data_IF_698559121815
#
_entry.id   IF_698559121815
#
_cell.length_a   1.000
_cell.length_b   1.000
_cell.length_c   1.000
_cell.angle_alpha   90.00
_cell.angle_beta   90.00
_cell.angle_gamma   90.00
#
_symmetry.space_group_name_H-M   'P 1'
#
loop_
_entity.id
_entity.type
_entity.pdbx_description
1 polymer ?
#
# COMPACT_ATOMS: atom_id res chain seq x y z
N UNK A 1 -18.78 -7.51 24.81
CA UNK A 1 -17.53 -7.68 23.87
C UNK A 1 -17.13 -8.61 22.69
N UNK A 2 -17.67 -8.42 21.99
CA UNK A 2 -17.20 -9.83 20.92
C UNK A 2 -15.97 -9.96 21.23
N UNK A 3 -15.57 -11.70 21.28
CA UNK A 3 -14.42 -11.87 21.80
C UNK A 3 -14.11 -12.57 20.37
N UNK A 4 -14.02 -11.43 19.31
CA UNK A 4 -13.38 -12.40 18.07
C UNK A 4 -12.35 -13.02 18.28
N UNK A 5 -12.05 -14.00 17.63
CA UNK A 5 -10.91 -14.35 17.34
C UNK A 5 -10.05 -14.24 16.80
N UNK A 6 -8.35 -14.05 17.25
CA UNK A 6 -7.54 -13.71 16.09
C UNK A 6 -7.10 -14.10 14.80
N UNK A 7 -7.03 -13.43 14.03
CA UNK A 7 -6.89 -13.91 12.72
C UNK A 7 -6.51 -12.78 11.83
N UNK A 8 -5.18 -13.57 10.79
CA UNK A 8 -4.99 -12.54 9.77
C UNK A 8 -4.79 -13.29 8.44
N UNK A 9 -5.39 -12.62 7.49
CA UNK A 9 -5.49 -13.06 5.56
C UNK A 9 -4.70 -12.49 5.20
N UNK A 10 -3.88 -12.83 3.86
CA UNK A 10 -3.22 -12.19 2.76
C UNK A 10 -3.45 -13.28 1.44
N UNK A 11 -3.94 -12.65 1.14
CA UNK A 11 -4.59 -13.51 -0.29
C UNK A 11 -5.46 -14.67 0.02
N UNK A 12 -4.40 -16.15 -0.49
CA UNK A 12 -5.42 -17.22 0.59
C UNK A 12 -4.83 -17.65 1.95
N UNK A 13 -3.87 -17.21 2.29
CA UNK A 13 -2.88 -17.23 3.65
C UNK A 13 -4.21 -17.36 4.34
N UNK A 14 -4.65 -17.83 5.24
CA UNK A 14 -5.08 -17.86 6.91
C UNK A 14 -4.36 -18.16 8.22
N UNK A 15 -3.78 -17.22 8.64
CA UNK A 15 -3.36 -17.83 9.91
C UNK A 15 -4.15 -17.47 11.67
N UNK A 16 -4.19 -18.39 11.82
CA UNK A 16 -4.99 -18.61 13.08
C UNK A 16 -4.77 -19.59 14.33
N UNK A 17 -5.07 -19.06 16.00
CA UNK A 17 -4.06 -19.48 17.22
C UNK A 17 -3.10 -19.29 17.40
N UNK A 18 -3.61 -17.11 17.72
CA UNK A 18 -2.72 -16.48 18.03
C UNK A 18 -2.08 -17.11 19.06
N UNK A 19 -0.39 -16.88 19.25
CA UNK A 19 0.60 -17.63 20.17
C UNK A 19 1.18 -16.15 21.04
N UNK A 20 1.60 -15.28 19.62
CA UNK A 20 2.44 -14.18 20.88
C UNK A 20 2.47 -12.65 19.97
N UNK A 21 2.76 -11.73 20.62
CA UNK A 21 2.29 -10.36 19.98
C UNK A 21 3.59 -10.02 20.50
N UNK A 22 4.71 -9.15 19.54
CA UNK A 22 5.94 -8.49 20.01
C UNK A 22 5.96 -7.41 19.34
N UNK A 23 6.69 -6.15 19.41
CA UNK A 23 6.73 -5.09 18.84
C UNK A 23 8.16 -5.03 18.59
N UNK A 24 9.09 -6.08 18.53
CA UNK A 24 10.27 -6.41 18.49
C UNK A 24 10.50 -6.83 16.68
N UNK A 25 11.35 -5.88 16.05
CA UNK A 25 11.80 -6.67 14.59
C UNK A 25 12.11 -7.99 14.47
N UNK A 26 13.26 -7.85 15.12
CA UNK A 26 14.04 -9.21 15.68
C UNK A 26 13.63 -10.54 15.66
N UNK A 27 12.22 -10.14 16.16
CA UNK A 27 11.21 -11.53 16.13
C UNK A 27 11.04 -11.97 15.15
N UNK A 28 11.19 -11.46 13.68
CA UNK A 28 10.44 -11.52 12.41
C UNK A 28 11.68 -12.53 11.86
N UNK A 29 13.03 -12.55 12.47
CA UNK A 29 14.06 -13.76 11.60
C UNK A 29 14.33 -14.86 12.73
N UNK A 30 12.89 -15.32 13.65
CA UNK A 30 12.91 -16.12 14.35
C UNK A 30 12.28 -17.42 13.35
N UNK A 31 11.23 -17.47 14.00
CA UNK A 31 10.64 -18.94 13.43
C UNK A 31 8.62 -18.76 13.87
N UNK A 32 8.87 -19.79 13.01
CA UNK A 32 6.94 -19.65 12.78
C UNK A 32 6.38 -18.71 11.78
N UNK A 33 5.19 -18.39 11.53
CA UNK A 33 4.74 -16.95 10.51
C UNK A 33 4.22 -16.06 11.59
N UNK A 34 4.10 -14.81 10.92
CA UNK A 34 4.09 -13.34 11.40
C UNK A 34 3.23 -12.65 10.88
N UNK A 35 2.11 -12.49 11.38
CA UNK A 35 1.36 -11.25 10.31
C UNK A 35 2.14 -9.58 11.41
N UNK A 36 2.08 -9.06 10.19
CA UNK A 36 3.00 -7.77 10.64
C UNK A 36 2.13 -6.62 10.19
N UNK A 37 2.02 -5.51 11.10
CA UNK A 37 0.92 -4.47 11.58
C UNK A 37 2.31 -2.97 11.61
N UNK A 38 2.85 -2.72 10.76
CA UNK A 38 3.56 -1.46 10.78
C UNK A 38 2.50 -0.05 10.98
N UNK A 39 2.78 1.10 11.61
CA UNK A 39 2.08 1.69 11.03
C UNK A 39 2.70 3.20 10.80
N UNK A 40 2.32 4.13 10.03
CA UNK A 40 2.99 5.33 9.39
C UNK A 40 4.78 5.71 10.43
N UNK A 41 4.10 6.05 11.77
CA UNK A 41 4.65 6.80 12.97
C UNK A 41 5.90 5.70 13.07
N UNK A 42 5.93 4.34 12.60
CA UNK A 42 7.06 3.25 13.11
C UNK A 42 6.43 2.53 14.03
N UNK A 43 5.30 2.44 14.72
CA UNK A 43 5.14 1.84 15.41
C UNK A 43 4.78 0.17 14.87
N UNK A 44 5.16 -1.41 15.50
CA UNK A 44 5.18 -2.20 14.69
C UNK A 44 4.70 -3.18 15.66
N UNK A 45 3.68 -3.91 15.01
CA UNK A 45 2.84 -5.42 15.32
C UNK A 45 3.47 -6.37 14.77
N UNK A 46 4.02 -7.22 15.83
CA UNK A 46 4.62 -8.53 15.06
C UNK A 46 3.48 -9.45 15.86
N UNK A 47 2.30 -10.56 15.04
CA UNK A 47 1.66 -11.36 15.92
C UNK A 47 2.08 -12.82 14.94
N UNK A 48 2.40 -13.81 15.92
CA UNK A 48 2.87 -15.00 15.39
C UNK A 48 1.64 -15.94 15.48
N UNK A 49 0.61 -16.66 15.12
CA UNK A 49 0.32 -17.99 14.80
C UNK A 49 0.38 -19.16 14.12
N UNK A 50 0.22 -20.39 15.02
CA UNK A 50 -0.08 -21.57 15.29
C UNK A 50 -0.47 -22.44 14.08
N UNK A 51 -1.39 -21.86 13.37
CA UNK A 51 -2.12 -22.81 12.44
C UNK A 51 -2.10 -21.69 11.54
N UNK A 52 -1.50 -22.36 10.02
CA UNK A 52 -1.73 -21.30 8.78
C UNK A 52 -2.11 -22.25 7.97
N UNK A 53 -2.63 -22.11 7.18
CA UNK A 53 -3.56 -22.72 6.12
C UNK A 53 -4.07 -22.04 4.99
N UNK A 54 -4.27 -22.68 3.65
CA UNK A 54 -4.43 -21.89 2.33
C UNK A 54 -5.57 -22.38 2.73
N UNK A 55 -6.76 -21.05 2.15
CA UNK A 55 -7.96 -21.06 2.20
C UNK A 55 -7.98 -19.53 1.16
N UNK A 56 -9.80 -20.13 0.45
CA UNK A 56 -10.17 -18.85 -0.49
C UNK A 56 -10.49 -17.54 0.66
N UNK A 57 -10.13 -16.07 0.69
CA UNK A 57 -11.63 -15.33 1.19
C UNK A 57 -12.81 -15.53 1.41
N UNK A 58 -13.54 -15.79 2.24
CA UNK A 58 -14.51 -16.18 2.80
C UNK A 58 -16.00 -15.08 2.01
N UNK A 59 -16.92 -15.89 1.41
CA UNK A 59 -17.46 -14.94 0.75
C UNK A 59 -18.03 -14.05 1.58
N UNK A 60 -18.37 -12.51 1.27
CA UNK A 60 -19.19 -11.79 1.63
C UNK A 60 -21.22 -11.79 2.35
N UNK A 61 -20.98 -11.88 3.41
CA UNK A 61 -22.57 -12.43 3.96
C UNK A 61 -23.35 -11.37 4.18
N UNK A 62 -24.94 -11.46 3.79
CA UNK A 62 -24.84 -10.00 3.85
C UNK A 62 -25.74 -9.70 5.60
N UNK A 63 -25.59 -8.78 5.81
CA UNK A 63 -25.66 -7.82 7.13
C UNK A 63 -24.40 -8.40 7.99
N UNK A 64 -22.97 -9.12 7.94
CA UNK A 64 -22.54 -9.59 8.83
C UNK A 64 -21.43 -8.37 9.14
N UNK A 65 -21.34 -7.36 8.00
CA UNK A 65 -20.79 -6.24 8.28
C UNK A 65 -21.58 -4.81 8.02
N UNK A 66 -22.00 -4.13 9.13
CA UNK A 66 -22.54 -2.87 8.91
C UNK A 66 -21.78 -1.66 8.98
N UNK A 67 -21.00 -0.80 8.22
CA UNK A 67 -20.54 0.10 8.18
C UNK A 67 -21.17 1.04 8.67
N UNK A 68 -20.73 2.49 8.94
CA UNK A 68 -20.75 4.17 8.98
C UNK A 68 -21.75 4.39 7.73
N UNK A 69 -22.73 5.17 8.26
CA UNK A 69 -23.88 5.89 6.98
C UNK A 69 -22.58 6.82 6.41
N UNK A 70 -22.81 6.94 4.78
CA UNK A 70 -21.85 7.97 3.46
C UNK A 70 -21.48 9.12 4.36
N UNK A 71 -23.06 9.76 5.29
CA UNK A 71 -22.72 10.68 5.22
C UNK A 71 -21.65 11.33 6.57
N UNK A 72 -21.87 10.38 7.23
CA UNK A 72 -21.12 10.14 8.80
C UNK A 72 -19.68 10.77 8.63
N UNK A 73 -18.83 10.39 7.67
CA UNK A 73 -17.23 10.35 7.07
C UNK A 73 -17.03 11.57 7.51
N UNK A 74 -16.18 12.07 8.11
CA UNK A 74 -15.21 13.56 8.25
C UNK A 74 -13.96 13.53 7.96
N UNK A 75 -13.41 14.34 7.85
CA UNK A 75 -11.93 14.61 7.40
C UNK A 75 -11.29 15.44 8.53
N UNK A 76 -10.03 14.61 8.51
CA UNK A 76 -8.79 15.34 9.47
C UNK A 76 -8.15 16.85 9.00
N UNK A 77 -8.34 17.04 7.93
CA UNK A 77 -8.69 17.94 6.57
C UNK A 77 -9.64 18.46 5.98
N UNK A 78 -10.42 19.92 6.50
CA UNK A 78 -11.03 19.80 5.64
C UNK A 78 -10.50 20.19 3.64
N UNK A 79 -11.24 20.96 2.67
CA UNK A 79 -11.31 21.07 1.49
C UNK A 79 -9.90 22.68 1.78
N UNK A 80 -10.09 23.28 2.72
CA UNK A 80 -9.70 24.42 3.04
C UNK A 80 -7.86 24.32 3.28
N UNK A 81 -8.14 23.37 4.53
CA UNK A 81 -6.91 22.71 4.79
C UNK A 81 -6.21 22.29 4.06
N UNK A 82 -6.57 21.91 3.16
CA UNK A 82 -5.71 20.17 2.30
C UNK A 82 -4.75 21.35 1.48
N UNK A 83 -6.04 22.11 0.44
CA UNK A 83 -5.27 22.67 -0.39
C UNK A 83 -4.95 23.96 0.20
N UNK A 84 -4.59 24.27 1.12
CA UNK A 84 -3.43 25.17 1.72
C UNK A 84 -2.23 24.76 1.99
N UNK A 85 -2.51 23.36 2.56
CA UNK A 85 -1.23 22.29 2.74
C UNK A 85 -0.53 22.09 1.12
N UNK A 86 -1.16 22.06 0.12
CA UNK A 86 -0.64 21.47 -0.98
C UNK A 86 -0.21 23.09 -1.63
N UNK A 87 -0.06 23.98 -1.53
CA UNK A 87 0.17 25.33 -1.56
C UNK A 87 1.68 25.93 -0.80
N UNK A 88 1.33 25.46 0.53
CA UNK A 88 2.54 25.32 1.10
C UNK A 88 3.85 24.34 1.00
N UNK A 89 3.28 23.01 0.73
CA UNK A 89 4.09 21.88 -0.21
C UNK A 89 5.25 22.17 -1.42
N UNK A 90 4.33 23.06 -2.21
CA UNK A 90 4.83 23.94 -3.31
C UNK A 90 5.79 25.06 -3.46
N UNK A 91 5.60 25.51 -2.26
CA UNK A 91 6.76 26.73 -1.68
C UNK A 91 8.03 26.08 -1.00
N UNK A 92 7.64 24.73 -0.16
CA UNK A 92 8.43 23.93 0.46
C UNK A 92 9.71 23.08 -1.24
N UNK A 93 9.32 22.75 -2.14
CA UNK A 93 9.65 22.70 -3.27
C UNK A 93 10.25 24.15 -4.15
N UNK A 94 9.45 25.27 -4.09
CA UNK A 94 10.21 26.29 -4.58
C UNK A 94 11.99 26.71 -4.26
N UNK A 95 11.55 26.70 -2.39
CA UNK A 95 12.96 26.46 -1.95
C UNK A 95 14.10 25.64 -2.16
N UNK A 96 13.29 24.26 -2.69
CA UNK A 96 14.64 23.07 -3.10
C UNK A 96 14.44 22.86 -1.73
N UNK A 97 13.43 22.53 -0.58
CA UNK A 97 14.17 21.80 0.46
C UNK A 97 13.34 20.09 -0.17
N UNK A 98 12.46 19.87 -0.95
CA UNK A 98 11.44 18.46 -1.20
C UNK A 98 11.75 18.99 -2.63
N UNK A 99 11.36 17.49 -3.47
CA UNK A 99 10.86 17.10 -4.74
C UNK A 99 9.72 17.15 -4.41
N UNK A 100 9.28 16.04 -3.47
CA UNK A 100 7.49 15.84 -3.28
C UNK A 100 7.81 15.61 -2.01
N UNK A 101 6.23 15.92 -1.52
CA UNK A 101 5.39 15.22 -0.52
C UNK A 101 4.28 14.43 -0.80
N UNK A 102 3.65 13.40 -0.04
CA UNK A 102 2.83 13.04 -0.42
C UNK A 102 1.92 13.48 0.84
N UNK A 103 0.85 14.45 0.73
CA UNK A 103 -0.45 14.73 1.77
C UNK A 103 -1.33 14.02 1.89
N UNK A 104 -1.26 13.63 2.81
CA UNK A 104 -2.56 13.11 3.47
C UNK A 104 -3.68 13.42 4.43
N UNK A 105 -4.91 12.91 4.14
CA UNK A 105 -6.19 13.19 5.13
C UNK A 105 -6.26 12.06 5.48
N UNK A 106 -6.63 11.59 6.70
CA UNK A 106 -7.10 10.52 7.30
C UNK A 106 -8.95 10.85 7.53
N UNK A 107 -10.10 10.14 6.80
CA UNK A 107 -11.03 10.11 7.18
C UNK A 107 -12.07 9.23 8.34
N UNK A 108 -12.95 9.78 9.21
CA UNK A 108 -13.13 8.84 9.80
C UNK A 108 -14.84 9.03 10.17
N UNK A 109 -15.29 7.49 10.47
CA UNK A 109 -16.47 7.76 11.07
C UNK A 109 -17.13 7.02 11.97
N UNK A 110 -18.01 7.16 12.95
CA UNK A 110 -18.65 6.39 14.03
C UNK A 110 -19.10 4.71 13.52
N UNK A 111 -18.56 3.58 14.36
CA UNK A 111 -18.88 2.54 13.78
C UNK A 111 -20.76 2.46 14.50
N UNK A 112 -21.61 2.00 13.91
CA UNK A 112 -23.02 1.70 14.54
C UNK A 112 -23.25 0.97 15.77
N UNK A 113 -22.93 0.17 15.11
CA UNK A 113 -22.66 -1.27 16.15
C UNK A 113 -21.13 -1.42 16.66
N UNK A 114 -20.18 -1.02 17.28
CA UNK A 114 -19.00 -1.02 17.56
C UNK A 114 -18.92 -2.70 18.06
N UNK A 115 -19.95 -2.70 19.05
CA UNK A 115 -19.60 -4.62 19.40
C UNK A 115 -19.68 -5.20 18.68
N UNK A 116 -20.47 -5.15 17.30
CA UNK A 116 -20.52 -6.50 16.35
C UNK A 116 -19.68 -5.92 15.10
N UNK A 117 -19.07 -5.10 15.08
CA UNK A 117 -17.92 -4.93 14.03
C UNK A 117 -16.38 -5.79 13.89
N UNK A 118 -16.59 -6.00 13.18
CA UNK A 118 -15.23 -7.01 12.42
C UNK A 118 -15.08 -6.82 11.11
N UNK A 119 -13.61 -6.70 11.11
CA UNK A 119 -13.02 -5.98 10.06
C UNK A 119 -12.67 -7.21 8.71
N UNK A 120 -12.88 -8.67 9.66
CA UNK A 120 -12.45 -9.64 8.73
C UNK A 120 -13.77 -9.58 7.67
N UNK A 121 -15.30 -9.05 8.11
CA UNK A 121 -16.27 -8.71 7.23
C UNK A 121 -16.43 -7.89 6.49
N UNK A 122 -15.71 -7.20 6.62
CA UNK A 122 -15.08 -5.67 5.59
C UNK A 122 -13.97 -6.30 4.56
N UNK A 123 -13.18 -6.54 5.23
CA UNK A 123 -12.55 -7.69 4.29
C UNK A 123 -12.85 -8.17 3.14
N UNK A 124 -13.74 -9.22 3.19
CA UNK A 124 -14.66 -10.31 2.80
C UNK A 124 -15.26 -9.15 1.53
N UNK A 125 -15.97 -8.22 2.01
CA UNK A 125 -16.58 -7.19 0.37
C UNK A 125 -15.53 -6.63 0.38
N UNK A 126 -14.38 -5.93 0.48
CA UNK A 126 -13.39 -5.45 -0.55
C UNK A 126 -12.85 -6.16 -1.69
N UNK A 127 -13.00 -7.82 -0.64
CA UNK A 127 -12.27 -8.84 -1.81
C UNK A 127 -13.15 -8.79 -2.79
N UNK A 128 -14.45 -8.81 -2.65
CA UNK A 128 -15.90 -8.78 -4.02
C UNK A 128 -15.81 -7.48 -4.70
N UNK A 129 -16.12 -7.00 -3.96
CA UNK A 129 -16.10 -5.34 -4.77
C UNK A 129 -14.97 -4.34 -5.27
N UNK A 130 -13.41 -5.20 -4.61
CA UNK A 130 -12.65 -4.13 -4.92
C UNK A 130 -10.85 -5.06 -4.89
N UNK A 131 -11.24 -6.64 -5.39
CA UNK A 131 -10.03 -6.91 -5.28
C UNK A 131 -8.32 -6.59 -5.48
N UNK A 132 -7.75 -6.91 -4.86
CA UNK A 132 -5.94 -6.51 -4.71
C UNK A 132 -4.89 -7.23 -4.77
N UNK A 133 -4.20 -7.19 -5.28
CA UNK A 133 -3.10 -7.85 -5.00
C UNK A 133 -2.21 -8.65 -3.87
N UNK A 134 -2.60 -7.21 -2.81
CA UNK A 134 -1.60 -7.02 -1.66
C UNK A 134 -2.98 -6.91 -0.90
N UNK A 135 -4.17 -7.11 -1.07
CA UNK A 135 -5.46 -7.68 0.03
C UNK A 135 -4.88 -7.99 1.39
N UNK A 136 -5.92 -8.16 2.41
CA UNK A 136 -5.56 -9.01 3.54
C UNK A 136 -6.21 -8.21 4.79
N UNK A 137 -6.22 -8.78 5.99
CA UNK A 137 -7.17 -8.06 7.01
C UNK A 137 -5.72 -8.72 8.50
N UNK A 138 -5.70 -7.78 9.23
CA UNK A 138 -5.29 -8.19 10.58
C UNK A 138 -6.07 -7.60 11.47
N UNK A 139 -7.02 -9.10 12.49
CA UNK A 139 -8.13 -8.56 13.61
C UNK A 139 -7.51 -9.29 15.16
N UNK A 140 -7.05 -8.33 15.76
CA UNK A 140 -6.38 -8.90 17.09
C UNK A 140 -6.81 -7.84 17.93
N UNK A 141 -8.14 -7.67 18.35
CA UNK A 141 -9.07 -6.19 19.09
C UNK A 141 -8.12 -5.92 20.66
N UNK A 142 -7.49 -7.04 21.16
CA UNK A 142 -6.84 -7.48 21.88
C UNK A 142 -5.40 -6.54 22.35
N UNK A 143 -4.94 -6.12 21.28
CA UNK A 143 -3.93 -5.33 20.62
C UNK A 143 -4.23 -4.35 19.84
N UNK A 144 -5.34 -3.62 19.69
CA UNK A 144 -6.06 -2.74 19.14
C UNK A 144 -5.20 -2.48 17.47
N UNK A 145 -5.11 -3.87 17.18
CA UNK A 145 -4.29 -3.78 15.14
C UNK A 145 -5.97 -4.56 14.78
N UNK A 146 -6.64 -3.94 14.18
CA UNK A 146 -7.90 -4.27 12.94
C UNK A 146 -8.28 -3.78 12.23
N UNK A 147 -7.32 -3.99 11.11
CA UNK A 147 -6.90 -3.31 9.76
C UNK A 147 -7.85 -4.53 8.94
N UNK A 148 -7.92 -4.05 7.98
CA UNK A 148 -8.34 -4.16 6.32
C UNK A 148 -7.92 -3.54 5.26
N UNK A 149 -7.50 -4.21 4.12
CA UNK A 149 -6.13 -3.81 3.25
C UNK A 149 -6.85 -4.43 2.20
N UNK A 150 -7.06 -3.20 1.07
CA UNK A 150 -7.13 -3.52 -0.67
C UNK A 150 -5.95 -2.56 -1.64
N UNK A 151 -4.85 -2.63 -0.71
CA UNK A 151 -3.87 -2.67 -1.58
C UNK A 151 -3.01 -3.08 -2.20
N UNK A 152 -3.16 -2.43 -3.83
CA UNK A 152 -2.38 -2.79 -5.20
C UNK A 152 -0.86 -2.84 -4.73
N UNK A 153 0.01 -2.08 -3.96
CA UNK A 153 1.21 -1.96 -3.83
C UNK A 153 2.33 -2.95 -3.15
N UNK A 154 3.07 -3.56 -3.38
CA UNK A 154 3.97 -4.01 -2.74
C UNK A 154 5.12 -2.98 -1.80
N UNK A 155 4.81 -2.56 -0.74
CA UNK A 155 6.11 -2.15 0.25
C UNK A 155 7.17 -3.15 -0.16
N UNK A 156 7.68 -4.33 0.79
CA UNK A 156 8.72 -5.04 0.54
C UNK A 156 7.95 -6.57 0.26
N UNK A 157 8.92 -7.43 -0.76
CA UNK A 157 8.82 -8.95 -0.62
C UNK A 157 10.21 -9.56 -0.21
N UNK A 158 10.35 -10.81 0.08
CA UNK A 158 11.39 -11.28 0.98
C UNK A 158 11.60 -12.71 -0.02
N UNK A 159 12.56 -12.80 -0.10
CA UNK A 159 12.74 -14.78 -0.38
C UNK A 159 14.29 -14.82 -0.08
N UNK A 160 14.40 -15.34 0.93
CA UNK A 160 16.35 -15.54 1.84
C UNK A 160 16.59 -14.04 1.72
N UNK A 161 17.82 -14.04 1.27
CA UNK A 161 18.18 -12.82 1.34
C UNK A 161 17.94 -11.65 -0.16
N UNK A 162 17.03 -12.18 -1.07
CA UNK A 162 16.53 -10.96 -1.64
C UNK A 162 15.31 -10.33 -1.34
N UNK A 163 15.34 -9.49 -1.86
CA UNK A 163 14.00 -8.70 -1.43
C UNK A 163 14.05 -7.65 -1.98
N UNK A 164 12.55 -7.26 -2.40
CA UNK A 164 12.10 -6.31 -3.31
C UNK A 164 11.21 -5.18 -3.11
N UNK A 165 10.74 -4.15 -3.78
CA UNK A 165 9.82 -3.41 -3.86
C UNK A 165 9.01 -3.02 -5.00
N UNK A 166 8.07 -2.83 -5.08
CA UNK A 166 6.89 -2.91 -6.25
C UNK A 166 6.33 -1.40 -6.00
N UNK A 167 7.60 -0.12 -6.57
CA UNK A 167 6.77 1.35 -6.34
C UNK A 167 5.78 1.65 -7.74
N UNK A 168 4.50 2.02 -7.65
CA UNK A 168 3.52 2.21 -8.22
C UNK A 168 3.56 3.68 -8.22
N UNK A 169 3.50 4.18 -9.38
CA UNK A 169 2.87 5.71 -9.65
C UNK A 169 2.53 5.92 -11.29
N UNK A 170 1.81 7.16 -11.49
CA UNK A 170 0.56 6.77 -12.63
C UNK A 170 0.04 6.31 -12.97
N UNK A 171 -1.61 6.34 -12.89
CA UNK A 171 -2.56 6.12 -12.84
C UNK A 171 -3.26 6.59 -14.54
N UNK A 172 -3.64 5.66 -15.07
CA UNK A 172 -4.26 6.31 -16.58
C UNK A 172 -5.01 5.33 -16.82
N UNK A 173 -6.03 5.46 -17.83
CA UNK A 173 -7.39 4.62 -18.29
C UNK A 173 -6.95 3.91 -19.07
N UNK A 174 -5.65 4.25 -20.40
CA UNK A 174 -4.72 3.76 -21.09
C UNK A 174 -3.28 3.98 -21.01
N UNK A 175 -2.74 3.50 -21.55
CA UNK A 175 -1.13 3.78 -21.49
C UNK A 175 -0.93 4.65 -22.22
N UNK A 176 -1.32 5.43 -23.29
CA UNK A 176 -1.40 6.94 -23.82
C UNK A 176 -1.81 7.96 -23.29
N UNK A 177 -2.09 7.65 -22.10
CA UNK A 177 -3.04 8.97 -21.05
C UNK A 177 -1.62 9.08 -20.09
N UNK A 178 -1.17 8.57 -19.92
CA UNK A 178 -0.24 8.43 -18.70
C UNK A 178 1.14 9.67 -19.67
N UNK A 179 1.39 10.90 -18.19
CA UNK A 179 1.79 11.39 -18.74
C UNK A 179 3.52 12.11 -18.13
N UNK A 180 4.36 12.88 -18.96
CA UNK A 180 5.47 12.59 -18.29
C UNK A 180 6.06 12.71 -17.19
N UNK A 181 5.09 13.79 -16.45
CA UNK A 181 5.03 13.56 -15.10
C UNK A 181 4.92 12.67 -14.29
N UNK A 182 3.54 12.37 -14.32
CA UNK A 182 4.25 10.39 -14.06
C UNK A 182 5.25 8.98 -14.25
N UNK A 183 6.10 9.62 -15.26
CA UNK A 183 7.50 8.88 -15.83
C UNK A 183 8.36 9.51 -14.69
N UNK A 184 8.41 10.78 -14.34
CA UNK A 184 9.41 11.30 -13.88
C UNK A 184 9.41 11.26 -12.18
N UNK A 185 7.94 11.13 -11.76
CA UNK A 185 8.25 10.69 -10.64
C UNK A 185 7.93 9.35 -10.24
N UNK A 186 7.31 8.17 -10.79
CA UNK A 186 8.19 7.17 -10.67
C UNK A 186 9.73 6.83 -10.68
N UNK A 187 10.26 7.19 -11.61
CA UNK A 187 11.86 7.22 -11.52
C UNK A 187 12.24 8.14 -10.38
N UNK A 188 11.64 8.84 -9.63
CA UNK A 188 12.39 9.41 -8.69
C UNK A 188 11.84 8.36 -7.27
N UNK A 189 11.08 8.08 -7.02
CA UNK A 189 10.58 7.07 -6.39
C UNK A 189 11.73 5.68 -6.57
N UNK A 190 11.63 5.20 -7.61
CA UNK A 190 12.42 4.35 -7.72
C UNK A 190 13.92 4.28 -7.31
N UNK A 191 14.67 5.82 -7.46
CA UNK A 191 16.00 6.14 -6.90
C UNK A 191 16.15 6.40 -5.57
N UNK A 192 14.73 6.65 -5.01
CA UNK A 192 14.64 6.86 -3.39
C UNK A 192 14.81 5.19 -2.91
N UNK A 193 13.99 4.51 -3.09
CA UNK A 193 13.97 2.85 -3.12
C UNK A 193 14.79 1.73 -3.38
N UNK A 194 15.61 2.87 -4.16
CA UNK A 194 17.24 2.25 -4.34
C UNK A 194 18.41 2.76 -3.32
N UNK A 195 17.87 3.69 -2.85
CA UNK A 195 18.78 4.40 -1.63
C UNK A 195 18.59 3.48 -0.49
N UNK A 196 17.55 3.59 -0.09
CA UNK A 196 16.88 2.98 0.74
C UNK A 196 17.19 1.36 1.10
N UNK A 197 17.33 0.67 -0.12
CA UNK A 197 17.40 -0.74 -0.18
C UNK A 197 19.32 -0.85 -0.18
N UNK A 198 19.96 0.23 -1.00
CA UNK A 198 21.70 0.02 -0.96
C UNK A 198 21.71 0.72 1.03
N UNK A 199 21.55 0.91 1.92
CA UNK A 199 21.75 0.97 3.32
C UNK A 199 22.31 -0.88 3.91
N UNK A 200 21.49 -1.83 3.20
CA UNK A 200 21.43 -3.03 4.08
C UNK A 200 21.39 -3.96 3.29
N UNK A 201 21.51 -3.95 1.78
CA UNK A 201 22.09 -5.02 0.94
C UNK A 201 23.22 -4.50 0.09
N UNK A 202 24.33 -5.93 -0.15
CA UNK A 202 24.92 -6.08 -0.46
C UNK A 202 25.76 -4.81 -1.57
N UNK A 203 26.64 -4.06 -1.68
CA UNK A 203 27.29 -3.76 -2.30
C UNK A 203 27.21 -3.57 -3.73
N UNK A 204 26.50 -3.56 -4.62
CA UNK A 204 26.56 -3.77 -5.90
C UNK A 204 25.34 -4.56 -6.54
N UNK A 205 24.89 -5.14 -5.39
CA UNK A 205 23.31 -5.95 -5.46
C UNK A 205 22.12 -5.30 -6.11
N UNK A 206 21.89 -4.00 -5.99
CA UNK A 206 20.53 -3.43 -6.10
C UNK A 206 20.94 -3.13 -7.35
N UNK A 207 19.90 -3.66 -7.93
CA UNK A 207 19.10 -3.80 -9.67
C UNK A 207 18.27 -2.82 -9.50
N UNK A 208 17.31 -2.59 -10.89
CA UNK A 208 15.91 -2.44 -10.98
C UNK A 208 15.56 -3.28 -12.34
N UNK A 209 15.06 -4.32 -12.29
CA UNK A 209 14.67 -5.32 -13.48
C UNK A 209 13.32 -5.29 -14.15
N UNK A 210 12.40 -3.87 -13.37
CA UNK A 210 11.93 -3.60 -14.12
C UNK A 210 11.32 -2.01 -13.84
N UNK A 211 11.45 -1.01 -15.01
CA UNK A 211 11.55 -0.13 -14.82
C UNK A 211 10.22 0.82 -15.55
N UNK A 212 9.10 1.17 -14.81
CA UNK A 212 8.13 2.04 -15.66
C UNK A 212 7.50 0.90 -16.41
N UNK A 213 7.45 -0.02 -16.07
CA UNK A 213 6.73 -1.06 -16.64
C UNK A 213 5.00 -0.80 -16.65
N UNK A 214 4.29 -0.86 -18.08
CA UNK A 214 2.87 -0.53 -17.70
C UNK A 214 1.91 -1.62 -17.52
N UNK A 215 1.08 -1.83 -15.89
CA UNK A 215 0.68 -3.19 -16.09
C UNK A 215 -0.80 -2.80 -16.21
N UNK A 216 -1.81 -3.39 -16.48
CA UNK A 216 -2.68 -3.61 -16.75
C UNK A 216 -3.86 -3.84 -16.08
N UNK A 217 -4.50 -3.27 -15.22
CA UNK A 217 -6.05 -3.59 -14.16
C UNK A 217 -7.27 -3.34 -14.86
N UNK A 218 -8.45 -3.74 -14.19
CA UNK A 218 -10.00 -3.65 -14.36
C UNK A 218 -9.95 -1.85 -14.68
N UNK A 219 -10.01 -1.67 -16.15
CA UNK A 219 -10.35 -0.30 -16.08
C UNK A 219 -9.37 1.08 -15.85
N UNK A 220 -8.10 0.38 -15.82
CA UNK A 220 -6.92 1.43 -16.26
C UNK A 220 -5.59 0.31 -16.19
N UNK A 221 -4.33 1.57 -16.32
CA UNK A 221 -3.32 1.35 -16.30
C UNK A 221 -2.52 1.80 -14.93
N UNK A 222 -1.23 1.15 -14.37
CA UNK A 222 -0.48 1.65 -13.77
C UNK A 222 1.27 1.41 -14.53
N UNK A 223 2.19 2.66 -13.56
CA UNK A 223 3.34 2.58 -14.16
C UNK A 223 4.10 1.63 -12.50
N UNK A 224 4.37 0.56 -13.16
CA UNK A 224 4.92 -0.17 -12.06
C UNK A 224 6.28 -0.68 -12.08
N UNK A 225 7.57 -0.24 -11.02
CA UNK A 225 8.87 -0.46 -11.29
C UNK A 225 8.93 -1.56 -10.00
N UNK A 226 10.15 -2.53 -10.54
CA UNK A 226 11.00 -3.20 -9.52
C UNK A 226 12.20 -2.79 -8.98
N UNK A 227 12.41 -2.44 -7.55
CA UNK A 227 14.24 -2.47 -7.21
C UNK A 227 14.28 -3.46 -6.59
N UNK A 228 15.24 -4.11 -6.74
CA UNK A 228 15.66 -5.66 -6.11
C UNK A 228 17.33 -5.49 -5.53
N UNK A 229 17.13 -6.39 -4.38
CA UNK A 229 18.54 -6.02 -3.65
C UNK A 229 18.67 -7.14 -3.15
N UNK A 230 20.03 -8.13 -2.75
CA UNK A 230 20.48 -8.72 -1.59
C UNK A 230 20.71 -8.42 -0.71
N UNK A 231 20.07 -8.45 0.58
CA UNK A 231 20.33 -8.41 1.96
C UNK A 231 21.57 -9.01 1.78
N UNK A 232 22.89 -8.20 2.35
CA UNK A 232 23.99 -8.88 3.59
C UNK A 232 23.58 -9.75 4.11
N UNK A 233 24.43 -10.76 5.03
CA UNK A 233 24.63 -11.77 5.78
C UNK A 233 24.38 -11.57 6.98
N UNK A 234 24.65 -10.89 7.51
CA UNK A 234 24.43 -9.93 8.70
C UNK A 234 23.29 -9.52 8.72
N UNK A 235 22.43 -9.25 7.76
CA UNK A 235 21.16 -7.86 7.62
C UNK A 235 19.65 -8.74 7.86
N UNK A 236 19.08 -8.66 8.82
CA UNK A 236 17.81 -9.23 9.29
C UNK A 236 16.63 -8.01 8.69
N UNK A 237 15.51 -8.44 9.06
CA UNK A 237 13.80 -7.29 9.85
C UNK A 237 14.52 -6.14 10.67
N UNK A 238 15.04 -6.29 11.43
CA UNK A 238 15.96 -5.05 12.13
C UNK A 238 16.54 -3.88 11.48
N UNK A 239 16.86 -4.61 10.60
CA UNK A 239 17.88 -3.38 9.81
C UNK A 239 17.50 -2.98 8.36
N UNK A 240 16.31 -4.09 8.16
CA UNK A 240 15.38 -3.97 6.71
C UNK A 240 14.59 -2.58 6.65
N UNK A 241 13.61 -2.79 8.41
CA UNK A 241 12.81 -2.30 8.40
C UNK A 241 12.96 -0.50 8.27
N UNK A 242 14.02 -0.30 9.47
CA UNK A 242 14.54 1.24 9.78
C UNK A 242 15.08 1.91 8.27
N UNK A 243 15.77 0.83 7.64
CA UNK A 243 16.25 1.36 6.23
C UNK A 243 15.58 1.67 5.19
N UNK A 244 14.33 0.85 5.54
CA UNK A 244 13.40 1.23 4.08
C UNK A 244 12.08 1.70 4.15
N UNK A 245 11.45 2.48 5.74
CA UNK A 245 10.44 2.41 6.28
C UNK A 245 10.64 4.03 6.69
N UNK A 246 9.16 4.60 6.31
CA UNK A 246 7.82 4.63 5.72
C UNK A 246 8.60 4.07 4.08
N UNK A 247 7.45 3.64 3.74
CA UNK A 247 7.38 3.27 2.15
C UNK A 247 7.99 4.52 1.49
N UNK A 248 8.77 4.63 0.80
CA UNK A 248 9.28 5.66 -0.40
C UNK A 248 8.09 6.27 -1.26
N UNK A 249 7.03 5.57 -1.84
CA UNK A 249 5.96 6.18 -2.64
C UNK A 249 4.71 7.20 -1.78
N UNK A 250 4.79 7.03 -0.82
CA UNK A 250 3.78 7.31 0.20
C UNK A 250 4.44 8.19 1.74
N UNK A 251 5.91 8.54 0.90
CA UNK A 251 6.32 9.71 1.83
C UNK A 251 6.68 10.64 1.26
N UNK A 252 7.63 11.30 0.59
CA UNK A 252 8.39 12.20 -0.37
C UNK A 252 9.89 12.13 -0.48
N UNK A 253 10.42 12.74 -1.69
CA UNK A 253 12.01 12.71 -1.73
C UNK A 253 12.11 14.14 -2.05
N UNK A 254 13.54 14.45 -0.99
CA UNK A 254 14.00 13.08 -0.13
C UNK A 254 12.89 12.84 1.23
N UNK A 255 13.12 12.12 1.36
CA UNK A 255 12.56 11.14 2.83
C UNK A 255 12.54 12.33 4.10
N UNK A 256 13.65 12.22 4.64
CA UNK A 256 13.60 12.83 5.79
C UNK A 256 13.30 14.37 5.91
N UNK A 257 13.79 14.91 5.06
CA UNK A 257 12.32 16.57 4.70
C UNK A 257 11.01 16.75 4.00
N UNK A 258 10.91 15.39 3.51
CA UNK A 258 9.49 15.14 3.25
C UNK A 258 8.50 14.68 4.66
N UNK A 259 9.47 13.44 5.65
CA UNK A 259 8.87 13.70 7.11
C UNK A 259 8.54 14.85 7.44
N UNK A 260 9.56 15.68 7.90
CA UNK A 260 9.33 16.65 8.73
C UNK A 260 7.72 17.91 8.20
N UNK A 261 7.65 17.96 6.54
CA UNK A 261 7.02 18.35 6.55
C UNK A 261 5.52 18.01 6.36
N UNK A 262 5.29 16.78 6.34
CA UNK A 262 3.61 15.85 6.78
C UNK A 262 3.83 16.12 8.51
N UNK A 263 4.42 15.73 9.10
CA UNK A 263 4.23 16.45 10.51
C UNK A 263 3.99 17.66 10.77
N UNK A 264 4.70 18.84 9.92
CA UNK A 264 3.90 19.91 10.00
C UNK A 264 2.55 20.03 9.32
N UNK A 265 2.19 19.64 8.59
CA UNK A 265 1.09 20.09 7.59
C UNK A 265 -0.16 19.04 8.01
N UNK A 266 -0.27 17.69 8.68
CA UNK A 266 -1.32 17.00 8.87
C UNK A 266 -1.76 16.91 10.24
N UNK A 267 -2.58 16.89 10.48
CA UNK A 267 -3.41 17.36 11.76
C UNK A 267 -3.51 15.65 12.52
N UNK A 268 -2.62 15.11 12.25
CA UNK A 268 -2.36 13.84 13.24
C UNK A 268 -1.76 12.28 12.89
N UNK A 269 -1.68 11.41 13.46
CA UNK A 269 -0.45 10.57 13.12
C UNK A 269 -2.06 9.44 11.80
N UNK A 270 -0.76 9.08 11.10
CA UNK A 270 -1.71 8.30 9.98
C UNK A 270 -1.88 6.60 10.20
N UNK A 271 -1.40 6.56 11.35
CA UNK A 271 -1.60 4.73 12.11
C UNK A 271 -1.14 3.57 10.79
N UNK A 272 -1.90 2.76 10.59
CA UNK A 272 -1.81 2.01 9.53
C UNK A 272 -1.51 2.38 7.88
N UNK A 273 -2.52 3.59 7.79
CA UNK A 273 -2.22 4.52 6.90
C UNK A 273 -0.93 5.07 6.04
N UNK A 274 -0.74 4.43 4.64
CA UNK A 274 1.05 4.55 4.42
C UNK A 274 1.82 3.79 5.60
N UNK A 275 1.21 2.73 5.74
CA UNK A 275 2.24 1.75 6.59
C UNK A 275 2.81 0.56 5.94
N UNK A 276 3.11 -0.42 6.66
CA UNK A 276 3.36 -1.83 5.86
C UNK A 276 2.67 -3.05 6.36
N UNK A 277 1.48 -3.44 5.96
CA UNK A 277 1.03 -4.45 6.05
C UNK A 277 0.80 -5.78 5.73
N UNK A 278 1.27 -7.14 6.44
CA UNK A 278 1.66 -8.01 5.49
C UNK A 278 1.86 -9.55 6.39
N UNK A 279 2.82 -10.13 5.80
CA UNK A 279 3.63 -11.18 6.25
C UNK A 279 4.59 -11.87 6.48
N UNK A 280 5.04 -12.54 7.19
CA UNK A 280 6.68 -13.15 7.41
C UNK A 280 6.41 -14.60 7.87
N UNK A 281 7.02 -15.35 6.91
CA UNK A 281 6.99 -16.86 7.17
C UNK A 281 8.55 -16.79 7.57
N UNK A 282 9.16 -16.51 9.05
CA UNK A 282 10.36 -17.07 8.87
C UNK A 282 10.71 -18.10 8.86
N UNK A 283 10.31 -19.29 9.04
CA UNK A 283 10.63 -20.46 8.67
C UNK A 283 10.83 -21.06 7.44
N UNK A 284 10.07 -20.70 6.46
CA UNK A 284 10.68 -20.41 4.99
C UNK A 284 11.88 -19.30 4.68
N UNK A 285 11.45 -17.92 5.32
CA UNK A 285 12.63 -17.20 5.18
C UNK A 285 11.90 -16.30 4.20
N UNK A 286 10.11 -16.52 3.88
CA UNK A 286 10.14 -15.50 2.69
C UNK A 286 8.63 -14.75 3.31
N UNK A 287 8.40 -13.57 3.07
CA UNK A 287 7.47 -12.24 3.27
C UNK A 287 6.99 -12.07 2.17
N UNK A 288 5.89 -10.81 2.42
CA UNK A 288 5.02 -9.98 1.87
C UNK A 288 4.65 -8.86 2.52
N UNK A 289 5.14 -7.82 2.40
CA UNK A 289 4.46 -6.27 2.91
C UNK A 289 3.91 -5.37 2.05
N UNK A 290 3.01 -5.17 1.99
CA UNK A 290 1.81 -4.23 1.37
C UNK A 290 2.35 -2.73 1.83
N UNK A 291 1.96 -1.73 1.00
CA UNK A 291 1.87 -0.85 1.29
C UNK A 291 0.85 -0.29 1.49
N UNK A 292 0.45 0.39 3.12
CA UNK A 292 -0.87 0.22 3.70
C UNK A 292 -1.65 1.76 3.17
N UNK A 293 -2.25 1.35 1.83
CA UNK A 293 -3.12 2.45 1.24
C UNK A 293 -4.11 1.51 0.94
N UNK A 294 -5.40 2.32 0.64
CA UNK A 294 -7.05 1.48 0.40
C UNK A 294 -6.88 0.77 1.74
N UNK A 295 -6.65 1.23 2.50
CA UNK A 295 -6.75 0.43 4.24
C UNK A 295 -7.58 1.24 4.79
N UNK A 296 -8.61 0.38 5.77
CA UNK A 296 -9.50 0.48 6.58
C UNK A 296 -8.90 0.38 8.09
N UNK A 297 -9.28 0.74 8.77
CA UNK A 297 -8.59 0.44 10.57
C UNK A 297 -9.71 0.71 11.60
N UNK A 298 -9.94 -0.12 12.34
CA UNK A 298 -10.74 0.36 13.20
C UNK A 298 -10.09 0.88 14.66
N UNK A 299 -10.01 2.25 15.53
CA UNK A 299 -10.03 2.94 16.16
C UNK A 299 -11.10 2.72 17.45
N UNK A 300 -11.02 1.30 18.47
CA UNK A 300 -11.58 1.92 19.51
C UNK A 300 -11.12 2.56 20.15
N UNK A 301 -10.15 3.42 20.57
CA UNK A 301 -9.47 3.76 21.80
C UNK A 301 -9.84 5.49 21.88
N UNK A 302 -10.52 6.36 20.61
CA UNK A 302 -11.31 7.71 20.81
C UNK A 302 -11.82 7.66 21.38
N UNK A 303 -11.92 8.53 22.22
CA UNK A 303 -13.11 9.40 23.27
C UNK A 303 -14.81 9.62 22.88
N UNK A 304 -14.61 9.57 21.80
CA UNK A 304 -16.24 9.85 21.30
C UNK A 304 -16.85 8.50 20.89
N UNK A 305 -16.03 7.48 20.99
CA UNK A 305 -16.24 6.10 20.58
C UNK A 305 -15.52 5.22 19.56
N UNK A 306 -15.74 4.50 19.41
CA UNK A 306 -15.07 3.49 18.48
C UNK A 306 -15.20 4.10 16.77
N UNK A 307 -14.10 4.02 16.19
CA UNK A 307 -14.46 4.76 14.60
C UNK A 307 -13.73 3.81 13.70
N UNK A 308 -14.57 4.00 12.32
CA UNK A 308 -13.84 3.35 11.17
C UNK A 308 -13.21 4.60 10.95
N UNK A 309 -11.42 4.02 10.27
CA UNK A 309 -10.88 4.99 9.77
C UNK A 309 -10.60 4.38 8.32
N UNK A 310 -10.45 5.73 7.91
CA UNK A 310 -9.65 5.81 5.96
C UNK A 310 -8.75 6.70 5.53
N UNK A 311 -7.77 6.31 5.12
CA UNK A 311 -6.40 7.42 4.64
C UNK A 311 -6.84 7.30 3.18
N UNK A 312 -6.66 9.04 2.52
CA UNK A 312 -6.10 9.20 1.36
C UNK A 312 -5.50 10.41 1.15
N UNK A 313 -4.47 10.82 0.34
CA UNK A 313 -3.57 11.30 -0.47
C UNK A 313 -3.04 11.03 -1.81
N UNK A 314 -2.06 12.25 -1.76
CA UNK A 314 -1.53 12.28 -3.03
C UNK A 314 -0.19 13.21 -3.18
N UNK A 315 0.73 12.68 -4.66
CA UNK A 315 1.95 13.43 -4.26
C UNK A 315 1.95 14.36 -4.60
N UNK A 316 2.24 15.37 -4.11
CA UNK A 316 2.24 16.54 -4.29
C UNK A 316 3.37 17.15 -5.36
N UNK A 317 3.64 17.98 -6.05
CA UNK A 317 4.85 18.17 -7.08
C UNK A 317 4.84 19.77 -7.15
N UNK A 318 6.11 20.18 -7.76
CA UNK A 318 5.83 21.45 -8.44
C UNK A 318 4.07 21.76 -9.24
N UNK A 319 3.93 20.35 -10.06
CA UNK A 319 2.82 21.15 -10.82
C UNK A 319 1.04 20.70 -10.73
N UNK A 320 1.40 20.32 -9.43
CA UNK A 320 0.44 19.89 -8.69
C UNK A 320 -0.50 21.46 -8.42
N UNK A 321 -2.09 21.20 -8.97
CA UNK A 321 -2.81 21.88 -8.93
C UNK A 321 -3.81 21.57 -7.16
N UNK A 322 -3.90 22.39 -6.26
CA UNK A 322 -4.10 22.06 -5.00
C UNK A 322 -5.70 21.99 -5.15
N UNK A 323 -6.77 22.02 -6.37
CA UNK A 323 -7.91 21.90 -6.50
C UNK A 323 -8.28 20.36 -6.67
N UNK A 324 -7.24 20.36 -8.01
CA UNK A 324 -6.98 19.01 -8.54
C UNK A 324 -7.12 18.01 -8.01
N UNK A 325 -5.71 18.04 -6.96
CA UNK A 325 -5.40 17.05 -5.84
C UNK A 325 -6.16 16.98 -4.85
N UNK A 326 -7.17 17.73 -4.32
CA UNK A 326 -8.29 17.58 -3.29
C UNK A 326 -8.95 16.85 -4.26
N UNK A 327 -9.74 16.86 -5.46
CA UNK A 327 -10.15 15.59 -5.96
C UNK A 327 -9.93 13.97 -6.07
N UNK A 328 -8.42 14.43 -6.55
CA UNK A 328 -7.90 13.31 -6.90
C UNK A 328 -8.50 12.18 -5.43
N UNK A 329 -7.71 13.00 -4.26
CA UNK A 329 -8.19 11.97 -2.38
C UNK A 329 -9.92 11.85 -2.53
N UNK A 330 -10.22 12.50 -3.57
CA UNK A 330 -11.96 12.25 -3.14
C UNK A 330 -12.49 11.14 -4.01
N UNK A 331 -11.78 11.13 -4.83
CA UNK A 331 -11.75 10.22 -6.19
C UNK A 331 -11.01 8.49 -5.60
N UNK A 332 -10.41 8.58 -4.97
CA UNK A 332 -9.22 7.34 -4.34
C UNK A 332 -10.13 6.90 -3.17
N UNK A 333 -10.85 8.06 -2.37
CA UNK A 333 -11.56 7.05 -1.00
C UNK A 333 -13.18 7.08 -1.81
N UNK A 334 -13.80 7.36 -2.53
CA UNK A 334 -15.27 7.61 -2.85
C UNK A 334 -15.46 5.90 -3.20
N UNK A 335 -14.78 5.32 -4.12
CA UNK A 335 -15.19 3.36 -3.93
C UNK A 335 -15.02 2.83 -3.00
N UNK A 336 -14.25 3.12 -2.22
CA UNK A 336 -13.61 2.39 -0.84
C UNK A 336 -14.71 3.07 0.25
N UNK A 337 -15.22 4.20 0.10
CA UNK A 337 -15.78 4.19 1.44
C UNK A 337 -17.31 3.95 1.11
N UNK A 338 -17.90 4.00 -0.21
CA UNK A 338 -18.87 3.41 -0.67
C UNK A 338 -19.60 1.62 -0.48
N UNK A 339 -17.93 1.23 -0.44
CA UNK A 339 -17.64 -0.23 -0.13
C UNK A 339 -17.98 -0.24 1.49
N UNK A 340 -17.29 0.20 1.99
CA UNK A 340 -17.39 0.29 3.52
C UNK A 340 -19.01 0.75 4.35
N UNK A 341 -19.26 1.58 3.60
CA UNK A 341 -20.77 2.13 4.34
C UNK A 341 -21.63 1.25 3.78
N UNK A 342 -21.33 0.21 2.53
CA UNK A 342 -22.93 -0.39 1.77
C UNK A 342 -22.83 -1.28 2.93
N UNK A 343 -24.19 -1.08 3.60
CA UNK A 343 -24.98 -2.75 3.95
C UNK A 343 -24.73 -3.53 2.51
N UNK A 344 -24.13 -4.60 3.23
CA UNK A 344 -24.43 -5.79 2.04
C UNK A 344 -25.60 -6.37 2.41
N UNK A 345 -26.97 -5.73 1.11
CA UNK A 345 -28.03 -6.68 1.40
C UNK A 345 -28.63 -7.33 0.28
N UNK A 346 -28.74 -8.94 0.21
CA UNK A 346 -29.04 -9.69 -0.75
C UNK A 346 -29.66 -9.66 -2.31
N UNK A 347 -30.13 -8.40 -2.37
CA UNK A 347 -30.75 -7.99 -3.58
C UNK A 347 -30.80 -7.18 -4.63
N UNK A 348 -29.97 -6.37 -4.58
CA UNK A 348 -29.42 -4.89 -5.64
C UNK A 348 -29.05 -5.20 -6.43
N UNK A 349 -28.84 -6.09 -7.12
CA UNK A 349 -28.13 -7.00 -8.74
C UNK A 349 -29.29 -7.75 -9.02
N UNK A 350 -30.63 -7.79 -9.12
CA UNK A 350 -31.00 -8.39 -10.33
C UNK A 350 -30.58 -7.17 -11.40
N UNK A 351 -29.65 -7.37 -12.55
CA UNK A 351 -29.24 -6.68 -13.36
C UNK A 351 -30.72 -6.83 -14.13
N UNK A 352 -31.23 -6.01 -14.95
CA UNK A 352 -32.46 -5.60 -15.65
C UNK A 352 -31.81 -6.72 -16.57
N UNK A 353 -32.46 -7.91 -17.15
CA UNK A 353 -32.89 -8.55 -18.14
C UNK A 353 -33.02 -7.63 -19.36
N UNK A 354 -32.17 -6.56 -20.12
CA UNK A 354 -32.60 -6.22 -21.69
C UNK A 354 -31.96 -7.53 -22.45
N UNK A 355 -32.65 -8.31 -23.40
CA UNK A 355 -32.02 -8.76 -24.43
C UNK A 355 -31.27 -7.95 -25.53
N UNK A 356 -30.07 -8.33 -25.34
CA UNK A 356 -28.91 -8.74 -26.52
C UNK A 356 -27.75 -7.95 -26.34
N UNK A 357 -26.70 -9.11 -26.64
CA UNK A 357 -25.17 -9.09 -26.65
C UNK A 357 -24.54 -9.74 -25.95
N UNK A 358 -23.79 -11.07 -26.05
CA UNK A 358 -23.47 -12.05 -25.36
C UNK A 358 -21.76 -11.29 -25.33
N UNK A 359 -21.38 -11.18 -23.99
CA UNK A 359 -20.27 -10.51 -23.72
C UNK A 359 -20.08 -11.46 -22.65
N UNK A 360 -18.96 -12.79 -23.18
CA UNK A 360 -18.19 -13.60 -22.62
C UNK A 360 -17.37 -12.85 -21.06
N UNK A 361 -17.99 -13.13 -19.95
CA UNK A 361 -16.76 -13.31 -18.81
C UNK A 361 -15.79 -13.81 -18.91
N UNK A 362 -15.08 -13.05 -19.15
CA UNK A 362 -13.44 -13.61 -18.75
C UNK A 362 -13.53 -13.99 -17.45
N UNK A 363 -13.58 -14.65 -16.74
CA UNK A 363 -13.02 -15.55 -15.51
C UNK A 363 -11.67 -14.79 -15.00
N UNK A 364 -11.58 -14.08 -13.62
CA UNK A 364 -10.55 -13.96 -13.18
C UNK A 364 -9.84 -15.31 -12.50
N UNK A 365 -8.59 -15.71 -12.37
CA UNK A 365 -8.52 -16.74 -11.98
C UNK A 365 -7.23 -16.19 -11.02
N UNK A 366 -7.71 -16.38 -9.95
CA UNK A 366 -6.31 -16.47 -8.71
C UNK A 366 -5.51 -17.35 -8.24
N UNK A 367 -4.75 -17.18 -9.59
CA UNK A 367 -3.49 -18.90 -9.14
C UNK A 367 -2.45 -17.95 -10.12
N UNK A 368 -2.36 -17.23 -11.06
CA UNK A 368 -0.87 -17.23 -12.55
C UNK A 368 0.00 -16.35 -11.19
N UNK A 369 0.07 -15.88 -10.05
CA UNK A 369 1.14 -15.36 -9.51
C UNK A 369 1.85 -16.67 -8.38
N UNK A 370 2.22 -18.09 -8.55
CA UNK A 370 2.78 -18.67 -8.02
C UNK A 370 4.57 -17.98 -9.09
N UNK A 371 5.00 -17.90 -8.08
CA UNK A 371 6.72 -17.19 -8.02
C UNK A 371 7.32 -18.69 -8.92
N UNK A 372 7.40 -19.16 -9.94
CA UNK A 372 7.82 -20.31 -10.82
C UNK A 372 9.55 -19.89 -10.42
N UNK A 373 9.91 -20.51 -9.74
CA UNK A 373 11.48 -20.70 -9.55
C UNK A 373 12.21 -20.66 -10.65
N UNK A 374 12.53 -19.72 -11.37
CA UNK A 374 13.84 -20.20 -12.90
C UNK A 374 15.03 -20.00 -12.06
N UNK A 375 15.94 -21.28 -12.14
CA UNK A 375 17.09 -21.19 -11.63
C UNK A 375 17.68 -20.98 -12.96
N UNK A 376 18.99 -20.57 -13.36
CA UNK A 376 19.62 -20.14 -14.29
C UNK A 376 19.89 -20.76 -15.67
N UNK A 377 19.69 -20.58 -17.21
CA UNK A 377 19.54 -20.80 -18.15
C UNK A 377 20.74 -19.82 -19.33
N UNK A 378 21.75 -20.64 -19.38
CA UNK A 378 22.31 -19.85 -20.49
C UNK A 378 22.06 -19.02 -21.68
N UNK A 379 22.62 -17.76 -21.73
CA UNK A 379 22.60 -17.39 -23.32
C UNK A 379 21.61 -16.33 -23.95
N UNK A 380 21.55 -15.20 -24.36
CA UNK A 380 20.93 -14.36 -25.15
C UNK A 380 21.32 -12.41 -25.17
N UNK A 381 22.11 -12.57 -24.91
CA UNK A 381 22.25 -11.09 -25.17
C UNK A 381 21.91 -10.23 -26.39
N UNK A 382 20.85 -9.29 -26.48
CA UNK A 382 20.64 -8.68 -27.89
C UNK A 382 20.58 -7.03 -27.43
N UNK A 383 21.63 -6.23 -28.46
CA UNK A 383 22.01 -5.09 -27.89
C UNK A 383 20.95 -3.50 -27.79
N UNK A 384 20.96 -3.08 -27.12
CA UNK A 384 20.64 -1.79 -26.77
C UNK A 384 20.74 -0.60 -27.86
N UNK A 385 19.66 0.26 -28.19
CA UNK A 385 20.18 0.91 -29.66
C UNK A 385 20.44 2.47 -29.25
N UNK A 386 21.59 2.63 -29.34
CA UNK A 386 22.23 3.89 -29.23
C UNK A 386 21.87 5.14 -29.77
N UNK A 387 21.64 6.39 -28.70
CA UNK A 387 20.88 7.46 -28.55
C UNK A 387 22.23 8.24 -28.92
N UNK A 388 22.28 9.33 -30.42
CA UNK A 388 23.29 9.98 -31.02
C UNK A 388 23.34 11.02 -30.01
N UNK A 389 24.29 11.67 -29.35
CA UNK A 389 24.87 13.00 -28.82
C UNK A 389 25.35 13.87 -29.72
N UNK A 390 24.96 14.75 -29.56
CA UNK A 390 25.94 15.90 -29.86
C UNK A 390 25.66 17.26 -28.38
N UNK A 391 27.19 17.11 -28.11
CA UNK A 391 27.78 18.23 -26.94
C UNK A 391 29.12 18.87 -27.73
N UNK A 392 28.88 19.62 -28.38
CA UNK A 392 29.96 20.75 -29.02
C UNK A 392 30.69 21.08 -27.52
N UNK A 393 32.15 20.94 -26.98
CA UNK A 393 32.80 21.85 -26.47
C UNK A 393 32.96 23.19 -27.31
N UNK A 394 32.40 24.37 -26.19
CA UNK A 394 33.71 25.59 -26.45
C UNK A 394 34.22 26.40 -25.32
N UNK A 395 35.49 25.85 -25.09
CA UNK A 395 36.39 26.46 -24.31
C UNK A 395 36.53 27.80 -25.13
N UNK A 396 36.49 28.98 -24.60
CA UNK A 396 37.65 29.88 -23.71
C UNK A 396 37.97 30.46 -23.02
N UNK A 397 38.96 30.35 -22.12
CA UNK A 397 39.93 30.71 -20.84
C UNK A 397 39.64 32.22 -21.18
N UNK A 398 39.52 33.18 -20.00
CA UNK A 398 40.53 33.87 -19.27
C UNK A 398 39.80 33.75 -18.10
#
# INVERSE_FOLDING_TARGET
MHDLAPVARFGNLVASGLRDVTHDPEALDSAGFWAVAADFEGRLTCARFDDVRTEPVPPAIPGQWRGPAPDDWTSSLDHDAYTAGVRRVREYIAAGDVYQVNLCRVLSAPLPDPAAADVDALTALLAREHPAAYAGTIRLPGHGVEIATASPELYLSRDDLTVESGPIKGTARTAAELLDKDRAENVMIVDLVRNDLGRVCATGSVTVPALMRVEPYPGLVHLVSTVRGELTEKAGWADLLPATFPPGSVSGAPKSSALRIIEELEAGPRGPYCGGIGWVDADRRTASLAVGIRTFWIDRTTAAGPVLRFGAGAGITWGSDPEGEWRETELKAARLLAIASGGYESGAYERGSDESGVREAVAYEPGAYAWQNNSPGEDGVSPVPDMPGRYEESGRTA
#
